data_IF_400952082963
#
_entry.id   IF_400952082963
#
_cell.length_a   1.000
_cell.length_b   1.000
_cell.length_c   1.000
_cell.angle_alpha   90.00
_cell.angle_beta   90.00
_cell.angle_gamma   90.00
#
_symmetry.space_group_name_H-M   'P 1'
#
loop_
_entity.id
_entity.type
_entity.pdbx_description
1 polymer ?
#
# COMPACT_ATOMS: atom_id res chain seq x y z
N UNK A 1 -26.33 -3.56 4.12
CA UNK A 1 -26.57 -2.39 5.37
C UNK A 1 -25.53 -1.94 5.51
N UNK A 2 -25.47 -0.42 5.25
CA UNK A 2 -24.43 0.41 5.40
C UNK A 2 -24.37 0.73 7.07
N UNK A 3 -23.18 0.04 7.36
CA UNK A 3 -22.59 0.35 8.29
C UNK A 3 -21.43 1.53 8.77
N UNK A 4 -22.25 2.79 8.34
CA UNK A 4 -21.08 4.06 8.56
C UNK A 4 -20.74 3.96 9.27
N UNK A 5 -19.34 3.60 10.13
CA UNK A 5 -19.15 3.60 11.51
C UNK A 5 -17.97 4.57 11.59
N UNK A 6 -17.60 6.05 12.39
CA UNK A 6 -17.41 6.66 12.05
C UNK A 6 -16.23 6.59 13.75
N UNK A 7 -15.12 6.40 14.05
CA UNK A 7 -14.21 5.72 14.95
C UNK A 7 -13.34 6.45 15.04
N UNK A 8 -12.93 7.28 16.36
CA UNK A 8 -11.33 7.37 16.83
C UNK A 8 -10.00 6.74 16.83
N UNK A 9 -10.06 5.40 17.52
CA UNK A 9 -9.14 4.65 18.01
C UNK A 9 -10.03 2.69 17.94
N UNK A 10 -9.70 2.33 17.30
CA UNK A 10 -9.83 0.76 16.87
C UNK A 10 -8.66 0.33 17.09
N UNK A 11 -8.57 -1.02 17.89
CA UNK A 11 -7.37 -2.06 18.39
C UNK A 11 -8.15 -3.21 18.21
N UNK A 12 -8.03 -4.32 17.30
CA UNK A 12 -8.26 -5.84 17.61
C UNK A 12 -7.53 -6.58 16.90
N UNK A 13 -7.52 -8.31 17.07
CA UNK A 13 -6.78 -9.20 16.68
C UNK A 13 -7.14 -9.08 14.89
N UNK A 14 -8.02 -8.94 14.61
CA UNK A 14 -9.06 -9.10 13.42
C UNK A 14 -9.83 -7.72 13.36
N UNK A 15 -9.90 -7.08 12.43
CA UNK A 15 -10.80 -6.07 11.86
C UNK A 15 -11.50 -6.69 10.43
N UNK A 16 -12.59 -6.80 9.99
CA UNK A 16 -13.13 -7.00 9.13
C UNK A 16 -14.31 -5.42 8.96
N UNK A 17 -14.14 -4.34 7.92
CA UNK A 17 -15.47 -2.77 7.44
C UNK A 17 -15.26 -3.05 6.18
N UNK A 18 -16.43 -2.27 6.10
CA UNK A 18 -17.04 -1.94 4.91
C UNK A 18 -17.75 -0.47 5.31
N UNK A 19 -17.45 0.59 4.39
CA UNK A 19 -18.04 2.25 4.76
C UNK A 19 -17.43 2.36 5.67
N UNK A 20 -16.43 2.76 6.29
CA UNK A 20 -15.77 3.13 7.46
C UNK A 20 -15.15 4.57 7.38
N UNK A 21 -14.84 5.34 8.32
CA UNK A 21 -13.82 6.02 8.75
C UNK A 21 -13.16 5.88 10.02
N UNK A 22 -12.22 5.89 10.02
CA UNK A 22 -11.11 5.32 11.04
C UNK A 22 -10.08 6.58 11.02
N UNK A 23 -9.50 7.13 12.73
CA UNK A 23 -8.55 8.01 12.40
C UNK A 23 -7.70 7.05 12.80
N UNK A 24 -7.20 5.87 13.78
CA UNK A 24 -6.34 4.97 14.22
C UNK A 24 -6.33 4.09 14.31
N UNK A 25 -6.18 2.70 13.63
CA UNK A 25 -6.59 1.53 13.55
C UNK A 25 -5.14 0.76 13.77
N UNK A 26 -4.83 -0.44 14.76
CA UNK A 26 -3.99 -1.19 15.21
C UNK A 26 -5.03 -2.73 14.94
N UNK A 27 -4.69 -3.85 14.43
CA UNK A 27 -4.43 -4.77 14.03
C UNK A 27 -3.49 -5.98 13.88
N UNK A 28 -4.23 -7.22 14.20
CA UNK A 28 -2.80 -7.95 13.26
C UNK A 28 -3.26 -8.47 12.12
N UNK A 29 -4.72 -8.45 11.83
CA UNK A 29 -5.71 -8.42 9.94
C UNK A 29 -6.45 -7.88 9.90
N UNK A 30 -6.30 -6.65 8.88
CA UNK A 30 -7.43 -5.99 8.59
C UNK A 30 -7.44 -6.09 6.94
N UNK A 31 -8.78 -6.43 6.62
CA UNK A 31 -9.47 -6.48 5.67
C UNK A 31 -10.53 -5.35 5.51
N UNK A 32 -10.80 -4.18 4.67
CA UNK A 32 -11.32 -2.89 4.55
C UNK A 32 -12.10 -3.01 2.73
N UNK A 33 -13.15 -2.21 2.73
CA UNK A 33 -13.78 -1.66 1.55
C UNK A 33 -14.42 -0.29 1.30
N UNK A 34 -14.14 0.48 0.69
CA UNK A 34 -14.97 1.74 0.68
C UNK A 34 -14.58 2.49 2.32
N UNK A 35 -13.40 2.96 2.52
CA UNK A 35 -12.74 2.97 3.80
C UNK A 35 -11.62 4.29 3.93
N UNK A 36 -12.02 5.38 4.53
CA UNK A 36 -10.98 6.13 4.69
C UNK A 36 -9.87 6.24 6.10
N UNK A 37 -8.98 6.05 6.52
CA UNK A 37 -8.17 6.77 7.52
C UNK A 37 -6.83 7.28 7.51
N UNK A 38 -6.64 7.49 8.88
CA UNK A 38 -5.48 8.44 9.12
C UNK A 38 -4.37 7.69 9.18
N UNK A 39 -4.53 6.75 10.27
CA UNK A 39 -2.95 5.27 10.65
C UNK A 39 -3.49 4.39 10.66
N UNK A 40 -3.28 3.48 9.96
CA UNK A 40 -3.26 2.08 10.17
C UNK A 40 -1.70 1.54 10.26
N UNK A 41 -1.78 0.47 11.95
CA UNK A 41 -0.58 -0.64 11.73
C UNK A 41 -1.21 -2.03 12.10
N UNK A 42 -0.89 -2.89 11.10
CA UNK A 42 -1.15 -3.94 11.10
C UNK A 42 -0.04 -4.92 10.24
N UNK A 43 -0.61 -6.24 10.75
CA UNK A 43 0.27 -7.51 10.67
C UNK A 43 0.58 -7.76 8.42
N UNK A 44 -0.88 -7.52 8.98
CA UNK A 44 -1.32 -8.35 7.30
C UNK A 44 -2.84 -7.48 6.73
N UNK A 45 -2.53 -6.69 5.89
CA UNK A 45 -3.41 -5.89 5.12
C UNK A 45 -4.17 -6.16 3.38
N UNK A 46 -5.24 -6.19 3.59
CA UNK A 46 -6.11 -5.93 2.27
C UNK A 46 -7.17 -5.04 2.36
N UNK A 47 -6.87 -4.26 1.43
CA UNK A 47 -8.02 -3.28 1.30
C UNK A 47 -8.25 -3.00 -0.12
N UNK A 48 -9.45 -2.73 -0.61
CA UNK A 48 -10.37 -2.49 -1.67
C UNK A 48 -10.84 -0.75 -1.79
N UNK A 49 -10.31 0.03 -2.49
CA UNK A 49 -11.26 1.44 -2.70
C UNK A 49 -10.99 1.65 -1.39
N UNK A 50 -9.65 2.55 -1.22
CA UNK A 50 -9.59 2.64 0.47
C UNK A 50 -8.84 4.65 0.40
N UNK A 51 -9.03 5.10 0.97
CA UNK A 51 -7.62 6.35 0.98
C UNK A 51 -7.53 6.57 2.40
N UNK A 52 -5.80 6.49 2.16
CA UNK A 52 -4.95 6.00 3.63
C UNK A 52 -3.98 7.54 3.56
N UNK A 53 -3.80 7.86 4.63
CA UNK A 53 -2.47 9.06 5.01
C UNK A 53 -1.21 8.19 5.36
N UNK A 54 -1.62 7.26 6.42
CA UNK A 54 -0.20 6.52 6.70
C UNK A 54 -0.35 5.18 6.81
N UNK A 55 0.26 4.40 6.34
CA UNK A 55 0.24 2.83 6.66
C UNK A 55 0.98 1.78 6.82
N UNK A 56 1.63 0.92 7.75
CA UNK A 56 2.41 0.67 8.52
C UNK A 56 1.89 -1.32 8.59
N UNK A 57 2.71 -1.95 7.78
CA UNK A 57 2.28 -3.48 7.81
C UNK A 57 3.36 -3.99 7.10
N UNK A 58 3.21 -5.28 7.49
CA UNK A 58 4.13 -6.40 7.00
C UNK A 58 4.27 -6.96 5.68
N UNK A 59 2.55 -7.21 5.32
CA UNK A 59 2.21 -7.91 4.24
C UNK A 59 1.27 -6.62 4.03
N UNK A 60 0.93 -6.15 2.85
CA UNK A 60 -0.05 -5.57 2.13
C UNK A 60 -0.38 -5.83 1.00
N UNK A 61 -1.78 -5.94 0.87
CA UNK A 61 -2.31 -6.41 -0.93
C UNK A 61 -3.56 -4.72 -1.28
N UNK A 62 -3.51 -3.90 -2.47
CA UNK A 62 -4.53 -3.08 -2.08
C UNK A 62 -5.12 -3.05 -3.46
N UNK A 63 -6.33 -3.01 -3.79
CA UNK A 63 -6.93 -2.69 -5.20
C UNK A 63 -7.37 -1.12 -5.02
N UNK A 64 -7.79 0.08 -5.99
CA UNK A 64 -8.11 0.67 -6.11
C UNK A 64 -7.92 1.76 -5.05
N UNK A 65 -6.38 2.02 -4.65
CA UNK A 65 -6.44 2.66 -3.21
C UNK A 65 -5.31 3.99 -3.63
N UNK A 66 -5.78 5.04 -2.70
CA UNK A 66 -4.77 6.17 -2.66
C UNK A 66 -4.52 6.23 -1.38
N UNK A 67 -2.62 6.61 -1.30
CA UNK A 67 -2.20 6.64 -0.28
C UNK A 67 -1.17 7.97 -0.24
N UNK A 68 -0.58 8.34 0.73
CA UNK A 68 0.16 9.53 0.65
C UNK A 68 1.94 8.52 1.38
N UNK A 69 1.66 7.79 2.72
CA UNK A 69 2.81 7.35 2.62
C UNK A 69 2.69 5.55 3.00
N UNK A 70 3.51 4.37 2.25
CA UNK A 70 3.66 3.07 3.11
C UNK A 70 4.55 2.99 3.32
N UNK A 71 4.71 1.85 3.93
CA UNK A 71 6.14 1.10 4.67
C UNK A 71 5.42 -0.29 5.00
N UNK A 72 6.23 -1.06 4.28
CA UNK A 72 5.86 -2.53 4.61
C UNK A 72 7.04 -3.42 3.98
N UNK A 73 7.23 -4.74 4.62
CA UNK A 73 8.22 -5.74 3.98
C UNK A 73 7.35 -6.51 2.56
N UNK A 74 6.55 -6.76 2.26
CA UNK A 74 5.51 -6.90 0.87
C UNK A 74 4.29 -6.16 0.56
N UNK A 75 4.35 -5.58 -0.72
CA UNK A 75 3.14 -4.73 -1.03
C UNK A 75 2.82 -5.46 -2.21
N UNK A 76 1.62 -5.75 -2.71
CA UNK A 76 0.77 -6.26 -4.01
C UNK A 76 0.32 -4.46 -4.29
N UNK A 77 0.02 -4.10 -5.03
CA UNK A 77 -1.07 -3.43 -5.85
C UNK A 77 -1.82 -3.21 -7.20
N UNK A 78 -2.29 -3.23 -7.54
CA UNK A 78 -3.68 -2.37 -8.50
C UNK A 78 -4.03 -1.21 -8.55
N UNK A 79 -4.28 -0.77 -9.42
CA UNK A 79 -5.12 0.66 -9.67
C UNK A 79 -4.54 1.71 -8.81
N UNK A 80 -3.41 1.68 -8.31
CA UNK A 80 -3.26 2.79 -6.54
C UNK A 80 -2.20 3.80 -6.77
N UNK A 81 -2.18 4.93 -6.77
CA UNK A 81 -1.75 6.23 -6.37
C UNK A 81 -0.62 6.42 -4.97
N UNK A 82 0.13 7.06 -4.83
CA UNK A 82 1.06 6.70 -3.78
C UNK A 82 2.10 8.31 -4.09
N UNK A 83 2.12 8.38 -3.21
CA UNK A 83 3.25 9.71 -2.73
C UNK A 83 4.79 8.88 -2.39
N UNK A 84 4.58 8.33 -1.72
CA UNK A 84 5.80 7.74 -1.15
C UNK A 84 6.13 6.42 -0.72
N UNK A 85 6.73 4.94 -1.16
CA UNK A 85 6.48 3.99 -0.68
C UNK A 85 7.77 3.48 -0.29
N UNK A 86 8.11 2.74 1.03
CA UNK A 86 8.87 1.94 1.61
C UNK A 86 9.08 0.61 1.29
N UNK A 87 9.72 -0.59 0.86
CA UNK A 87 9.10 -1.61 0.80
C UNK A 87 10.32 -2.64 1.10
N UNK A 88 10.46 -3.80 1.33
CA UNK A 88 11.68 -4.66 0.87
C UNK A 88 11.45 -5.56 -0.78
N UNK A 89 9.96 -5.94 -1.00
CA UNK A 89 9.42 -6.61 -2.01
C UNK A 89 8.39 -5.55 -2.56
N UNK A 90 8.16 -5.10 -3.66
CA UNK A 90 7.32 -4.63 -4.27
C UNK A 90 6.71 -4.87 -5.81
N UNK A 91 5.31 -5.64 -5.95
CA UNK A 91 4.63 -5.73 -7.22
C UNK A 91 3.76 -4.61 -7.59
N UNK A 92 3.29 -4.17 -8.53
CA UNK A 92 2.73 -3.13 -9.08
C UNK A 92 2.30 -3.45 -10.24
N UNK A 93 0.95 -3.12 -10.68
CA UNK A 93 0.37 -2.89 -11.78
C UNK A 93 -1.16 -1.99 -12.28
N UNK A 94 -0.60 -1.05 -12.64
CA UNK A 94 -1.30 0.04 -13.40
C UNK A 94 -1.16 1.51 -11.81
N UNK A 95 -0.33 1.67 -11.53
CA UNK A 95 0.30 2.69 -10.15
C UNK A 95 1.10 3.52 -10.44
N UNK A 96 0.50 4.96 -9.80
CA UNK A 96 0.95 6.22 -10.04
C UNK A 96 1.93 6.51 -9.01
N UNK A 97 3.08 6.41 -8.84
CA UNK A 97 3.91 7.14 -7.75
C UNK A 97 5.24 8.27 -7.65
N UNK A 98 5.11 9.02 -6.55
CA UNK A 98 6.40 9.91 -6.98
C UNK A 98 7.48 9.25 -6.40
N UNK A 99 7.52 8.64 -4.93
CA UNK A 99 8.97 7.96 -4.73
C UNK A 99 8.71 6.77 -4.32
N UNK A 100 10.01 6.32 -4.86
CA UNK A 100 9.65 4.46 -4.70
C UNK A 100 10.82 4.04 -4.14
N UNK A 101 11.51 3.73 -2.73
CA UNK A 101 12.45 2.72 -2.02
C UNK A 101 11.84 1.21 -1.91
N UNK A 102 12.48 0.53 -2.60
CA UNK A 102 12.55 -1.02 -2.23
C UNK A 102 13.60 -1.72 -2.72
N UNK A 103 13.93 -3.15 -2.27
CA UNK A 103 14.73 -4.11 -2.87
C UNK A 103 14.90 -4.44 -4.07
N UNK A 104 13.36 -5.03 -3.95
CA UNK A 104 13.19 -6.21 -5.20
C UNK A 104 11.56 -4.82 -5.78
N UNK A 105 11.54 -4.76 -7.08
CA UNK A 105 10.21 -3.88 -7.49
C UNK A 105 10.17 -5.16 -8.64
N UNK A 106 8.68 -5.43 -9.18
CA UNK A 106 8.03 -5.95 -10.41
C UNK A 106 6.98 -4.73 -10.55
N UNK A 107 6.86 -4.46 -11.73
CA UNK A 107 5.95 -3.28 -12.62
C UNK A 107 5.30 -3.51 -13.93
N UNK A 108 4.14 -3.42 -13.55
CA UNK A 108 3.40 -3.28 -15.14
C UNK A 108 2.88 -2.07 -15.21
N UNK A 109 2.64 -1.14 -16.40
CA UNK A 109 2.16 -0.40 -16.67
C UNK A 109 1.51 0.92 -15.13
N UNK A 110 3.13 0.98 -14.67
CA UNK A 110 3.36 2.32 -13.62
C UNK A 110 4.03 3.23 -14.09
N UNK A 111 3.73 4.16 -13.47
CA UNK A 111 4.61 5.91 -13.53
C UNK A 111 5.19 6.55 -12.43
N UNK A 112 6.26 6.45 -12.34
CA UNK A 112 7.63 7.11 -11.04
C UNK A 112 8.50 7.67 -11.65
N UNK A 113 8.14 8.52 -10.58
CA UNK A 113 9.35 10.30 -10.86
C UNK A 113 10.86 9.74 -10.30
N UNK A 114 10.94 8.90 -8.93
CA UNK A 114 12.00 8.58 -8.73
C UNK A 114 11.98 7.39 -8.30
N UNK A 115 13.31 6.56 -8.30
CA UNK A 115 13.03 4.92 -8.22
C UNK A 115 14.37 4.84 -7.17
N UNK A 116 14.70 3.50 -6.45
CA UNK A 116 15.71 3.36 -5.87
C UNK A 116 15.26 2.20 -5.72
N UNK A 117 15.68 1.03 -6.19
CA UNK A 117 15.68 -0.45 -6.26
C UNK A 117 16.99 -1.14 -6.07
N UNK A 118 17.28 -2.25 -5.85
CA UNK A 118 18.66 -3.14 -6.03
C UNK A 118 18.30 -4.16 -7.23
N UNK A 119 17.01 -4.30 -7.57
CA UNK A 119 16.40 -5.46 -8.68
C UNK A 119 14.75 -4.56 -9.00
N UNK A 120 14.82 -4.31 -10.27
CA UNK A 120 13.65 -3.57 -10.25
C UNK A 120 13.19 -4.30 -12.15
N UNK A 121 12.02 -5.48 -11.96
CA UNK A 121 11.64 -6.15 -13.20
C UNK A 121 10.35 -5.21 -13.68
N UNK A 122 10.09 -5.54 -15.10
CA UNK A 122 8.68 -5.33 -15.85
C UNK A 122 8.26 -6.87 -15.54
N UNK A 123 6.95 -6.56 -15.45
CA UNK A 123 5.99 -7.77 -15.20
C UNK A 123 6.75 -9.30 -16.79
N UNK A 124 6.59 -8.65 -18.04
CA UNK A 124 7.15 -9.19 -19.10
C UNK A 124 9.05 -8.99 -19.13
N UNK A 125 9.78 -8.52 -18.60
CA UNK A 125 11.22 -8.26 -18.61
C UNK A 125 12.03 -8.46 -17.70
N UNK A 126 12.96 -9.60 -17.11
CA UNK A 126 13.52 -8.31 -15.30
C UNK A 126 14.67 -8.39 -15.68
N UNK A 127 14.95 -7.15 -15.92
CA UNK A 127 16.30 -6.27 -16.03
C UNK A 127 16.93 -5.76 -14.84
N UNK A 128 17.92 -6.19 -14.33
CA UNK A 128 18.52 -6.33 -13.42
C UNK A 128 19.22 -4.99 -13.40
N UNK A 129 18.59 -3.94 -13.03
CA UNK A 129 18.96 -1.97 -13.31
C UNK A 129 19.22 -1.66 -11.33
N UNK A 130 21.04 -2.02 -11.44
CA UNK A 130 21.81 -1.20 -10.54
C UNK A 130 21.78 0.02 -11.13
N UNK A 131 20.88 1.13 -10.42
CA UNK A 131 21.51 2.44 -11.32
C UNK A 131 20.81 3.50 -9.75
N UNK A 132 21.69 4.51 -9.15
CA UNK A 132 21.42 4.81 -8.09
C UNK A 132 21.07 6.24 -8.90
N UNK A 133 20.61 7.19 -9.56
CA UNK A 133 20.15 8.31 -10.06
C UNK A 133 19.30 9.25 -9.10
N UNK A 134 20.36 10.46 -9.15
CA UNK A 134 20.50 11.34 -8.38
C UNK A 134 19.70 12.85 -9.24
#
# INVERSE_FOLDING_TARGET
MREDCDMKLLSSTVCLREDCDIKLLSSAVCVREDCDMKLLSSTVCVREDCDMKLLLSTVCVHEDCDMKLLSSTVCVREDCDMKLLSSTVCVREDCDMKLLSSTVCVREDCDMKLLSSTVCGWLYDVVVIHSVRT
#
